data_IF_444259868061
#
_entry.id   IF_444259868061
#
_cell.length_a   1.000
_cell.length_b   1.000
_cell.length_c   1.000
_cell.angle_alpha   90.00
_cell.angle_beta   90.00
_cell.angle_gamma   90.00
#
_symmetry.space_group_name_H-M   'P 1'
#
loop_
_entity.id
_entity.type
_entity.pdbx_description
1 polymer ?
#
# COMPACT_ATOMS: atom_id res chain seq x y z
N UNK A 1 12.34 -18.35 6.16
CA UNK A 1 12.64 -17.43 5.54
C UNK A 1 12.17 -16.13 6.33
N UNK A 2 13.72 -15.34 6.24
CA UNK A 2 12.92 -13.97 7.52
C UNK A 2 12.02 -12.72 6.30
N UNK A 3 10.70 -12.87 6.09
CA UNK A 3 10.06 -11.57 5.65
C UNK A 3 11.08 -10.84 5.26
N UNK A 4 11.30 -10.52 3.88
CA UNK A 4 12.39 -9.82 3.31
C UNK A 4 12.00 -8.21 3.24
N UNK A 5 10.54 -8.40 3.25
CA UNK A 5 9.81 -6.29 3.38
C UNK A 5 8.99 -6.21 4.42
N UNK A 6 8.58 -5.66 4.71
CA UNK A 6 6.78 -5.16 5.46
C UNK A 6 6.41 -4.92 4.37
N UNK A 7 4.64 -4.69 3.97
CA UNK A 7 3.75 -4.50 3.73
C UNK A 7 2.88 -3.77 4.04
N UNK A 8 1.78 -2.90 3.34
CA UNK A 8 1.16 -2.19 3.46
C UNK A 8 -0.19 -2.08 2.51
N UNK A 9 -1.16 -2.42 2.80
CA UNK A 9 -2.19 -2.49 2.09
C UNK A 9 -3.16 -1.06 2.05
N UNK A 10 -3.20 -0.66 0.70
CA UNK A 10 -4.25 0.52 0.61
C UNK A 10 -5.56 0.43 -0.51
N UNK A 11 -6.85 0.44 0.12
CA UNK A 11 -7.78 0.72 -0.56
C UNK A 11 -9.00 1.83 -0.58
N UNK A 12 -9.53 1.85 -1.52
CA UNK A 12 -10.65 3.13 -1.56
C UNK A 12 -11.73 2.20 -1.03
N UNK A 13 -13.01 2.95 -0.49
CA UNK A 13 -14.14 2.01 -0.12
C UNK A 13 -14.51 2.60 1.38
N UNK A 14 -15.95 2.47 2.24
CA UNK A 14 -15.96 2.58 3.10
C UNK A 14 -14.67 2.14 4.30
N UNK A 15 -14.50 2.45 5.19
CA UNK A 15 -13.81 2.05 6.31
C UNK A 15 -14.28 1.14 7.49
N UNK A 16 -13.38 -0.05 7.24
CA UNK A 16 -14.11 -1.07 8.52
C UNK A 16 -14.35 -0.97 9.38
N UNK A 17 -15.30 -1.56 10.13
CA UNK A 17 -16.09 -1.51 11.68
C UNK A 17 -14.75 -1.41 12.62
N UNK A 18 -13.31 -2.20 12.06
CA UNK A 18 -12.74 -2.70 13.22
C UNK A 18 -11.39 -3.84 12.67
N UNK A 19 -11.00 -3.90 13.00
CA UNK A 19 -9.10 -4.19 12.45
C UNK A 19 -9.92 -6.06 11.98
N UNK A 20 -10.57 -6.94 13.15
CA UNK A 20 -11.05 -8.00 12.23
C UNK A 20 -11.65 -7.80 10.75
N UNK A 21 -12.66 -6.99 10.81
CA UNK A 21 -13.57 -6.77 9.26
C UNK A 21 -12.20 -5.99 8.20
N UNK A 22 -11.22 -5.77 8.92
CA UNK A 22 -10.28 -5.01 7.17
C UNK A 22 -9.43 -6.10 7.40
N UNK A 23 -9.09 -7.11 7.92
CA UNK A 23 -8.58 -8.06 7.88
C UNK A 23 -9.19 -9.57 6.57
N UNK A 24 -10.48 -9.30 7.23
CA UNK A 24 -11.65 -9.94 5.99
C UNK A 24 -11.20 -9.36 4.72
N UNK A 25 -11.76 -8.30 4.89
CA UNK A 25 -11.38 -7.58 3.46
C UNK A 25 -10.23 -7.51 2.70
N UNK A 26 -8.63 -6.85 3.41
CA UNK A 26 -7.76 -7.37 2.79
C UNK A 26 -7.38 -9.42 2.18
N UNK A 27 -7.88 -9.67 2.89
CA UNK A 27 -8.06 -11.28 1.83
C UNK A 27 -8.80 -11.52 0.74
N UNK A 28 -9.81 -10.84 1.09
CA UNK A 28 -10.64 -10.93 -0.64
C UNK A 28 -10.22 -10.24 -1.71
N UNK A 29 -9.29 -8.64 -1.21
CA UNK A 29 -8.34 -8.33 -1.94
C UNK A 29 -7.00 -8.91 -2.96
N UNK A 30 -6.13 -9.62 -1.59
CA UNK A 30 -5.29 -10.97 -1.88
C UNK A 30 -5.90 -12.14 -3.00
N UNK A 31 -7.22 -12.67 -2.67
CA UNK A 31 -6.89 -13.10 -3.75
C UNK A 31 -7.98 -13.12 -5.55
N UNK A 32 -7.58 -11.58 -5.15
CA UNK A 32 -8.31 -11.13 -6.43
C UNK A 32 -6.98 -10.65 -7.00
N UNK A 33 -6.33 -10.38 -6.42
CA UNK A 33 -4.48 -10.07 -7.00
C UNK A 33 -4.10 -10.83 -7.90
N UNK A 34 -4.57 -12.35 -7.34
CA UNK A 34 -3.83 -13.66 -8.36
C UNK A 34 -4.33 -13.67 -9.74
N UNK A 35 -5.76 -12.83 -10.07
CA UNK A 35 -5.82 -12.39 -11.05
C UNK A 35 -5.20 -12.47 -12.42
N UNK A 36 -5.20 -12.77 -13.24
CA UNK A 36 -3.94 -12.28 -14.67
C UNK A 36 -4.08 -11.63 -15.20
N UNK A 37 -4.84 -10.63 -15.21
CA UNK A 37 -5.34 -9.40 -15.82
C UNK A 37 -6.10 -8.36 -14.92
N UNK A 38 -5.46 -7.83 -13.73
CA UNK A 38 -5.74 -6.88 -13.10
C UNK A 38 -6.31 -5.60 -13.60
N UNK A 39 -7.88 -5.31 -12.75
CA UNK A 39 -8.34 -3.85 -13.07
C UNK A 39 -7.70 -2.54 -13.33
N UNK A 40 -7.41 -1.68 -14.14
CA UNK A 40 -7.39 -0.40 -14.21
C UNK A 40 -7.22 0.19 -12.96
N UNK A 41 -6.15 0.96 -12.57
CA UNK A 41 -6.29 1.87 -11.08
C UNK A 41 -7.34 2.93 -11.15
N UNK A 42 -8.13 2.70 -10.34
CA UNK A 42 -9.27 3.67 -9.88
C UNK A 42 -8.42 5.68 -9.81
N UNK A 43 -9.27 6.25 -10.24
CA UNK A 43 -9.29 7.93 -10.13
C UNK A 43 -8.65 8.31 -8.85
N UNK A 44 -9.14 8.01 -7.48
CA UNK A 44 -8.48 8.35 -6.26
C UNK A 44 -7.43 7.07 -5.49
N UNK A 45 -6.87 6.01 -6.43
CA UNK A 45 -5.65 5.57 -6.24
C UNK A 45 -4.67 6.10 -6.73
N UNK A 46 -4.61 6.60 -8.07
CA UNK A 46 -4.09 7.12 -9.18
C UNK A 46 -3.27 8.82 -8.26
N UNK A 47 -4.87 9.26 -7.97
CA UNK A 47 -4.16 10.63 -7.55
C UNK A 47 -3.66 10.43 -5.75
N UNK A 48 -3.86 9.60 -5.20
CA UNK A 48 -2.83 9.36 -4.04
C UNK A 48 -1.54 8.52 -4.59
N UNK A 49 -1.03 7.15 -4.94
CA UNK A 49 0.32 7.26 -5.95
C UNK A 49 0.74 8.57 -5.69
N UNK A 50 0.55 9.52 -6.85
CA UNK A 50 1.00 10.83 -7.53
C UNK A 50 1.17 11.58 -6.29
N UNK A 51 0.54 11.90 -4.87
CA UNK A 51 0.65 12.33 -3.76
C UNK A 51 1.72 11.49 -3.08
N UNK A 52 1.72 10.32 -2.71
CA UNK A 52 2.83 9.72 -2.01
C UNK A 52 4.20 9.98 -2.54
N UNK A 53 4.34 9.82 -3.64
CA UNK A 53 5.64 9.56 -4.73
C UNK A 53 6.36 11.52 -5.12
N UNK A 54 5.14 12.39 -4.33
CA UNK A 54 5.54 13.96 -4.20
C UNK A 54 6.62 13.86 -2.88
N UNK A 55 5.69 12.95 -2.01
CA UNK A 55 6.76 12.76 -0.40
C UNK A 55 7.51 11.82 -0.29
N UNK A 56 7.67 10.42 -0.83
CA UNK A 56 8.39 9.38 -0.43
C UNK A 56 9.02 9.44 -1.88
N UNK A 57 10.27 9.45 -1.48
CA UNK A 57 11.02 9.06 -3.44
C UNK A 57 10.91 7.64 -3.69
N UNK A 58 10.74 7.90 -5.10
CA UNK A 58 10.15 6.34 -5.72
C UNK A 58 11.07 5.35 -5.52
N UNK A 59 11.41 4.15 -5.43
CA UNK A 59 12.35 3.30 -5.96
C UNK A 59 13.31 3.72 -7.48
N UNK A 60 14.10 4.05 -7.60
CA UNK A 60 14.92 3.99 -8.78
C UNK A 60 16.04 3.23 -9.11
N UNK A 61 16.61 3.34 -10.30
CA UNK A 61 17.77 2.16 -10.67
C UNK A 61 19.05 2.75 -10.23
N UNK A 62 19.20 3.64 -9.44
CA UNK A 62 20.12 4.39 -8.34
C UNK A 62 20.29 3.36 -7.06
N UNK A 63 19.31 2.88 -6.45
CA UNK A 63 18.66 1.82 -5.30
C UNK A 63 18.96 3.27 -4.21
N UNK A 64 18.50 4.57 -4.07
CA UNK A 64 18.12 5.59 -3.24
C UNK A 64 18.71 4.95 -1.91
N UNK A 65 19.30 4.58 -0.58
CA UNK A 65 19.19 3.88 0.49
C UNK A 65 18.36 4.90 0.66
N UNK A 66 17.65 6.22 0.58
CA UNK A 66 16.70 6.67 1.66
C UNK A 66 15.21 6.44 0.83
N UNK A 67 14.83 5.43 -0.19
CA UNK A 67 13.71 4.56 -0.60
C UNK A 67 13.30 3.25 -0.07
N UNK A 68 12.24 3.75 1.03
CA UNK A 68 11.45 3.09 1.70
C UNK A 68 11.28 1.48 0.95
N UNK A 69 11.22 1.38 -0.45
CA UNK A 69 10.72 0.74 -1.11
C UNK A 69 11.17 -0.67 -1.19
N UNK A 70 10.84 -2.38 -1.18
CA UNK A 70 11.22 -3.44 -1.28
C UNK A 70 11.26 -3.35 -2.79
N UNK A 71 9.97 -3.06 -3.60
CA UNK A 71 9.49 -3.21 -5.13
C UNK A 71 9.06 -1.66 -5.40
N UNK A 72 9.25 -0.67 -5.27
CA UNK A 72 8.36 -0.02 -5.60
C UNK A 72 7.04 0.19 -5.23
N UNK A 73 6.56 1.53 -5.37
CA UNK A 73 5.14 1.61 -5.50
C UNK A 73 5.32 1.74 -7.55
N UNK A 74 4.64 1.04 -8.22
CA UNK A 74 4.80 1.34 -9.44
C UNK A 74 3.34 1.33 -9.89
N UNK A 75 2.29 2.06 -11.35
CA UNK A 75 1.08 1.61 -11.45
C UNK A 75 0.98 0.12 -11.50
N UNK A 76 1.51 -0.78 -11.57
CA UNK A 76 1.11 -2.19 -11.60
C UNK A 76 1.12 -2.62 -9.92
N UNK A 77 1.18 -1.95 -8.95
CA UNK A 77 1.13 -2.73 -8.04
C UNK A 77 -0.46 -2.19 -7.14
N UNK A 78 -1.24 -1.21 -7.73
CA UNK A 78 -2.60 -0.89 -7.70
C UNK A 78 -3.49 -1.85 -8.82
N UNK A 79 -4.44 -2.45 -8.65
CA UNK A 79 -5.64 -3.22 -9.23
C UNK A 79 -6.29 -2.48 -8.82
N UNK A 80 -7.30 -1.64 -9.51
CA UNK A 80 -8.22 -1.24 -9.48
C UNK A 80 -8.55 -0.42 -8.21
N UNK A 81 -8.82 -0.45 -7.18
CA UNK A 81 -9.37 0.15 -6.13
C UNK A 81 -8.66 -0.26 -4.79
N UNK A 82 -7.61 -1.14 -5.16
CA UNK A 82 -6.46 -1.99 -4.15
C UNK A 82 -4.96 -1.28 -4.36
N UNK A 83 -4.56 -1.22 -3.83
CA UNK A 83 -2.59 -1.53 -3.69
C UNK A 83 -2.12 -2.12 -2.69
N UNK A 84 -1.24 -2.94 -3.19
CA UNK A 84 -0.29 -3.89 -2.64
C UNK A 84 1.31 -2.72 -2.38
N UNK A 85 1.17 -2.61 -1.40
CA UNK A 85 2.61 -1.86 -1.06
C UNK A 85 3.97 -2.35 -0.23
N UNK A 86 5.09 -2.69 -0.83
CA UNK A 86 6.10 -3.26 -0.40
C UNK A 86 7.26 -2.55 0.04
N UNK A 87 7.81 -2.82 1.14
CA UNK A 87 8.64 -1.63 1.89
C UNK A 87 9.58 -2.41 2.35
N UNK A 88 10.84 -1.55 2.67
CA UNK A 88 12.19 -2.60 3.25
C UNK A 88 11.27 -2.33 4.81
N UNK A 89 11.89 -3.31 6.09
CA UNK A 89 11.29 -2.80 7.52
C UNK A 89 12.26 -1.40 7.57
N UNK A 90 13.45 -1.09 7.57
CA UNK A 90 14.09 0.12 7.91
C UNK A 90 13.11 1.06 7.27
N UNK A 91 12.76 1.16 5.52
CA UNK A 91 11.87 2.06 5.41
C UNK A 91 10.54 2.69 5.63
N UNK A 92 9.63 0.94 6.02
CA UNK A 92 8.51 1.14 6.68
C UNK A 92 8.39 2.02 8.30
N UNK A 93 9.74 1.78 9.51
CA UNK A 93 9.78 2.37 10.08
C UNK A 93 10.17 3.72 9.68
N UNK A 94 10.23 4.13 9.15
CA UNK A 94 10.68 5.40 8.21
C UNK A 94 9.16 6.15 7.32
N UNK A 95 8.76 5.36 6.55
CA UNK A 95 7.53 5.61 5.61
C UNK A 95 6.03 5.37 6.40
N UNK A 96 5.99 4.62 7.14
CA UNK A 96 4.56 3.85 7.17
C UNK A 96 3.06 4.87 7.65
N UNK A 97 4.29 5.56 8.88
CA UNK A 97 3.38 6.94 9.25
C UNK A 97 2.49 7.98 8.37
N UNK A 98 3.65 8.19 7.33
CA UNK A 98 3.43 9.04 5.83
C UNK A 98 2.45 8.22 5.02
N UNK A 99 2.88 7.06 4.55
CA UNK A 99 1.64 6.34 3.78
C UNK A 99 -0.12 6.62 4.18
N UNK A 100 0.63 5.87 5.41
CA UNK A 100 -1.39 6.11 6.49
C UNK A 100 -1.63 7.79 6.43
N UNK A 101 -0.96 8.65 7.01
CA UNK A 101 -1.22 10.30 6.74
C UNK A 101 -1.66 10.37 5.12
N UNK A 102 -1.02 9.83 3.66
CA UNK A 102 -1.55 10.26 2.74
C UNK A 102 -2.73 9.45 2.66
N UNK A 103 -2.83 8.50 2.39
CA UNK A 103 -3.67 7.51 2.59
C UNK A 103 -5.49 7.90 3.57
N UNK A 104 -5.17 8.36 4.25
CA UNK A 104 -6.69 9.32 5.27
C UNK A 104 -6.60 10.50 4.51
N UNK A 105 -5.86 11.47 4.01
CA UNK A 105 -6.21 12.63 3.17
C UNK A 105 -7.14 12.43 2.03
N UNK A 106 -6.95 11.67 1.58
CA UNK A 106 -8.08 10.43 0.13
C UNK A 106 -9.06 10.20 0.31
N UNK A 107 -9.16 9.81 2.17
CA UNK A 107 -10.45 9.04 2.43
C UNK A 107 -10.15 7.76 2.25
N UNK A 108 -8.85 6.95 1.58
CA UNK A 108 -8.68 5.57 2.08
C UNK A 108 -8.67 4.64 3.06
N UNK A 109 -8.14 3.53 2.87
CA UNK A 109 -8.48 3.01 4.15
C UNK A 109 -6.72 2.06 3.69
N UNK A 110 -6.49 2.68 5.26
CA UNK A 110 -4.89 2.17 5.08
C UNK A 110 -4.44 0.44 6.27
N UNK A 111 -4.45 -0.56 5.80
CA UNK A 111 -3.90 -1.65 6.71
C UNK A 111 -2.33 -2.23 6.67
N UNK A 112 -2.22 -2.74 8.00
CA UNK A 112 -1.05 -3.24 8.09
C UNK A 112 -1.20 -4.97 8.46
N UNK A 113 -0.84 -5.34 7.28
CA UNK A 113 -1.19 -6.79 7.19
C UNK A 113 -0.14 -7.81 8.44
N UNK A 114 0.73 -7.28 8.60
CA UNK A 114 1.59 -7.97 9.47
C UNK A 114 1.18 -8.12 11.06
N UNK A 115 0.47 -6.63 11.62
CA UNK A 115 -0.01 -6.12 12.82
C UNK A 115 -1.67 -7.01 13.05
N UNK A 116 -2.08 -7.06 11.70
CA UNK A 116 -3.45 -7.58 11.34
C UNK A 116 -4.51 -5.68 11.69
N UNK A 117 -3.59 -4.82 11.64
CA UNK A 117 -4.23 -3.39 11.86
C UNK A 117 -4.45 -2.59 11.49
N UNK A 118 -5.85 -1.98 11.25
CA UNK A 118 -6.25 -0.19 10.85
C UNK A 118 -4.94 1.05 10.89
N UNK A 119 -4.25 1.63 10.22
CA UNK A 119 -3.60 2.64 10.32
C UNK A 119 -4.29 3.71 10.40
#
# INVERSE_FOLDING_TARGET
MPLVSYDVAVWAGPRPADDEAAAEQFELFVEVLDDDEPPAPSSAMVAFLEDLLSVLPALDESEDPRSPWATGPEPGDVSGDFAYLTMTYPGAEAALDTVAAVARRHGLVCFDPQDERLL
#
